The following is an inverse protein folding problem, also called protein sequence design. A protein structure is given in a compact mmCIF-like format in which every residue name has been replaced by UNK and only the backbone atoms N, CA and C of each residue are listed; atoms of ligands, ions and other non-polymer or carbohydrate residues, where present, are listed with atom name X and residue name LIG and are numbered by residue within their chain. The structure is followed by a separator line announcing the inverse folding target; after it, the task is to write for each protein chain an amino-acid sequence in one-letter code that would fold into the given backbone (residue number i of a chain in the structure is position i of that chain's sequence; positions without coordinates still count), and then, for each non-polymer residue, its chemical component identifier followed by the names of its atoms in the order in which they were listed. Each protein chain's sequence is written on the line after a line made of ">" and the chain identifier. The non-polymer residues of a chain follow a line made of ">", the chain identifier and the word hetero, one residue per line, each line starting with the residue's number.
data_IF_127516051575
#
_entry.id   IF_127516051575
#
_cell.length_a   1.000
_cell.length_b   1.000
_cell.length_c   1.000
_cell.angle_alpha   90.00
_cell.angle_beta   90.00
_cell.angle_gamma   90.00
#
_symmetry.space_group_name_H-M   'P 1'
#
loop_
_entity.id
_entity.type
_entity.pdbx_description
1 polymer ?
#
# COMPACT_ATOMS: atom_id res chain seq x y z
N UNK A 1 23.69 -12.71 -3.23
CA UNK A 1 23.63 -11.37 -4.18
C UNK A 1 22.49 -11.19 -5.05
N UNK A 2 21.32 -10.44 -4.61
CA UNK A 2 20.36 -9.71 -4.91
C UNK A 2 20.42 -9.27 -6.24
N UNK A 3 19.43 -9.42 -6.98
CA UNK A 3 19.53 -8.61 -8.62
C UNK A 3 19.83 -7.12 -7.97
N UNK A 4 20.23 -6.10 -9.10
CA UNK A 4 20.76 -4.84 -8.59
C UNK A 4 19.38 -4.33 -9.84
N UNK A 5 17.91 -4.87 -10.01
CA UNK A 5 17.23 -3.85 -10.29
C UNK A 5 17.05 -2.31 -9.41
N UNK A 6 17.46 -1.47 -10.07
CA UNK A 6 17.05 0.21 -8.98
C UNK A 6 15.57 -0.57 -8.31
N UNK A 7 15.90 0.03 -7.60
CA UNK A 7 14.20 -0.24 -6.83
C UNK A 7 13.79 0.80 -7.06
N UNK A 8 12.10 0.91 -7.57
CA UNK A 8 10.94 1.82 -7.75
C UNK A 8 10.00 1.96 -7.42
N UNK A 9 9.36 2.70 -6.66
CA UNK A 9 8.22 2.78 -6.19
C UNK A 9 6.86 2.33 -6.91
N UNK A 10 6.93 3.02 -8.19
CA UNK A 10 6.01 2.79 -9.19
C UNK A 10 6.82 2.19 -10.66
N UNK A 11 7.30 0.91 -10.75
CA UNK A 11 7.91 0.89 -11.96
C UNK A 11 7.21 0.75 -13.58
N UNK A 12 5.96 1.04 -13.35
CA UNK A 12 5.08 1.77 -14.68
C UNK A 12 4.68 2.82 -14.75
N UNK A 13 5.11 3.78 -14.08
CA UNK A 13 5.17 4.92 -13.26
C UNK A 13 3.40 4.82 -13.14
N UNK A 14 2.74 4.45 -13.00
CA UNK A 14 1.18 4.62 -12.53
C UNK A 14 0.89 2.85 -11.73
N UNK A 15 0.37 2.70 -10.97
CA UNK A 15 -0.48 1.46 -10.32
C UNK A 15 -1.36 1.34 -11.37
N UNK A 16 -1.08 -0.28 -11.44
CA UNK A 16 -2.15 -1.03 -12.17
C UNK A 16 -3.04 -1.90 -11.17
N UNK A 17 -4.29 -2.23 -11.93
CA UNK A 17 -5.56 -2.62 -10.95
C UNK A 17 -4.89 -4.44 -10.61
N UNK A 18 -4.20 -4.76 -11.80
CA UNK A 18 -3.39 -6.14 -11.55
C UNK A 18 -2.03 -6.09 -10.75
N UNK A 19 -1.55 -5.22 -10.33
CA UNK A 19 -0.34 -5.41 -9.87
C UNK A 19 -0.64 -5.63 -8.33
N UNK A 20 -1.42 -5.34 -7.39
CA UNK A 20 -1.50 -6.19 -5.97
C UNK A 20 -1.95 -7.65 -5.76
N UNK A 21 -1.10 -7.75 -5.26
CA UNK A 21 -0.93 -9.68 -5.11
C UNK A 21 -0.89 -9.76 -3.50
N UNK A 22 -2.28 -10.88 -3.00
CA UNK A 22 -2.35 -11.23 -1.58
C UNK A 22 -0.85 -11.94 -1.37
N UNK A 23 -0.08 -11.58 -0.24
CA UNK A 23 0.53 -12.34 0.48
C UNK A 23 -0.28 -13.32 1.55
N UNK A 24 0.35 -13.65 2.83
CA UNK A 24 -0.10 -14.39 4.39
C UNK A 24 -1.21 -13.98 4.67
N UNK A 25 -1.36 -12.50 4.86
CA UNK A 25 -2.29 -11.62 5.75
C UNK A 25 -3.84 -11.39 4.99
N UNK A 26 -4.88 -11.77 6.14
CA UNK A 26 -5.69 -11.88 5.57
C UNK A 26 -6.84 -10.72 4.93
N UNK A 27 -5.86 -9.63 4.34
CA UNK A 27 -5.83 -8.07 4.20
C UNK A 27 -6.85 -8.15 2.64
N UNK A 28 -7.23 -8.90 2.35
CA UNK A 28 -7.77 -9.05 0.83
C UNK A 28 -8.56 -7.90 0.30
N UNK A 29 -9.60 -6.93 1.39
CA UNK A 29 -10.23 -5.77 1.29
C UNK A 29 -9.63 -4.82 1.24
N UNK A 30 -8.26 -4.80 1.63
CA UNK A 30 -7.77 -3.81 1.15
C UNK A 30 -7.10 -3.46 -0.07
N UNK A 31 -6.45 -4.90 -0.18
CA UNK A 31 -5.69 -4.98 -1.77
C UNK A 31 -6.69 -4.77 -2.94
N UNK A 32 -8.42 -5.71 -2.62
CA UNK A 32 -9.25 -5.12 -3.62
C UNK A 32 -9.59 -3.67 -3.84
N UNK A 33 -9.74 -3.18 -2.76
CA UNK A 33 -9.78 -1.13 -2.88
C UNK A 33 -8.60 -0.72 -3.70
N UNK A 34 -7.28 -1.52 -2.90
CA UNK A 34 -6.36 -0.66 -4.32
C UNK A 34 -6.26 -0.71 -5.45
N UNK A 35 -6.84 -2.24 -6.14
CA UNK A 35 -6.97 -2.61 -7.60
C UNK A 35 -7.98 -1.96 -7.91
N UNK A 36 -9.38 -1.24 -7.34
CA UNK A 36 -10.31 -0.72 -8.05
C UNK A 36 -10.10 1.04 -8.11
N UNK A 37 -9.30 1.42 -6.95
CA UNK A 37 -8.79 2.80 -7.12
C UNK A 37 -7.87 2.73 -8.07
N UNK A 38 -6.80 1.86 -8.95
CA UNK A 38 -6.00 1.57 -9.81
C UNK A 38 -6.80 2.02 -11.05
N UNK A 39 -7.76 1.19 -11.24
CA UNK A 39 -8.66 1.54 -12.38
C UNK A 39 -9.51 2.14 -12.38
N UNK A 40 -10.10 2.97 -11.12
CA UNK A 40 -11.19 4.14 -11.48
C UNK A 40 -10.15 5.12 -10.91
N UNK A 41 -9.92 5.40 -10.38
CA UNK A 41 -9.30 6.70 -9.88
C UNK A 41 -7.65 7.38 -10.41
N UNK A 42 -7.37 7.03 -11.48
CA UNK A 42 -5.67 7.26 -11.99
C UNK A 42 -5.37 8.23 -11.78
N UNK A 43 -4.02 8.12 -10.43
CA UNK A 43 -2.98 9.00 -10.42
C UNK A 43 -3.45 9.47 -8.52
N UNK A 44 -4.59 8.58 -8.01
CA UNK A 44 -5.05 8.82 -6.76
C UNK A 44 -3.54 7.77 -5.59
N UNK A 45 -3.28 6.38 -6.10
CA UNK A 45 -1.96 6.01 -5.51
C UNK A 45 -0.96 6.77 -5.77
N UNK A 46 -0.76 7.10 -6.15
CA UNK A 46 0.71 7.43 -6.50
C UNK A 46 1.05 9.01 -5.60
N UNK A 47 -0.65 10.15 -5.17
CA UNK A 47 -0.34 10.94 -4.14
C UNK A 47 -0.77 10.14 -3.26
N UNK A 48 -0.77 9.33 -2.53
CA UNK A 48 -0.44 8.76 -1.30
C UNK A 48 1.01 8.39 -1.12
N UNK A 49 1.98 8.27 -1.75
CA UNK A 49 3.44 7.54 -1.75
C UNK A 49 4.36 9.20 -2.22
N UNK A 50 4.87 9.49 -0.87
CA UNK A 50 6.07 10.52 -1.44
C UNK A 50 7.13 9.98 -1.50
N UNK A 51 8.20 9.83 -1.97
CA UNK A 51 9.73 9.91 -1.73
C UNK A 51 10.60 10.67 -2.27
N UNK A 52 11.74 11.48 -1.64
CA UNK A 52 12.74 11.88 -2.59
C UNK A 52 14.30 10.97 -2.93
N UNK A 53 14.98 11.22 -3.47
CA UNK A 53 15.94 10.72 -3.58
C UNK A 53 16.88 10.21 -2.47
N UNK A 54 16.99 11.13 -1.61
CA UNK A 54 17.50 10.74 -0.49
C UNK A 54 16.92 9.79 0.59
N UNK A 55 15.42 9.78 0.51
CA UNK A 55 14.69 9.14 1.12
C UNK A 55 14.50 7.77 0.78
N UNK A 56 14.57 7.50 -0.61
CA UNK A 56 14.60 5.98 -0.77
C UNK A 56 16.01 5.41 -0.43
N UNK A 57 17.12 6.75 -0.66
CA UNK A 57 18.57 5.90 -0.02
C UNK A 57 18.61 5.83 0.77
N UNK A 58 17.94 6.45 1.76
CA UNK A 58 17.80 6.23 3.39
C UNK A 58 16.94 4.93 3.87
N UNK A 59 16.16 4.55 2.73
CA UNK A 59 15.03 3.16 3.08
C UNK A 59 13.80 3.51 3.38
N UNK A 60 13.96 4.52 3.39
CA UNK A 60 12.50 5.47 4.20
C UNK A 60 11.60 5.95 2.70
N UNK A 61 9.92 5.87 2.86
CA UNK A 61 9.03 6.65 2.20
C UNK A 61 7.98 7.33 3.08
N UNK A 62 7.11 8.21 2.53
CA UNK A 62 6.26 8.60 3.92
C UNK A 62 5.02 8.54 2.70
N UNK A 63 3.88 7.90 3.52
CA UNK A 63 2.43 7.34 3.16
C UNK A 63 1.63 7.86 3.41
N UNK A 64 0.29 8.58 2.67
CA UNK A 64 -0.74 9.79 3.44
C UNK A 64 -1.54 8.77 3.14
N UNK A 65 -2.67 9.04 4.53
CA UNK A 65 -3.60 8.56 4.48
C UNK A 65 -4.92 9.28 5.33
N UNK A 66 -5.72 9.61 4.67
CA UNK A 66 -6.96 10.63 5.45
C UNK A 66 -7.53 9.57 6.91
N UNK A 67 -7.85 10.23 7.76
CA UNK A 67 -8.34 9.68 9.51
C UNK A 67 -9.28 10.63 9.45
N UNK A 68 -10.45 10.46 9.56
CA UNK A 68 -11.82 11.48 10.56
C UNK A 68 -11.44 13.03 9.33
N UNK A 69 -11.44 12.33 8.29
CA UNK A 69 -11.30 13.68 7.08
C UNK A 69 -9.68 14.80 6.93
N UNK A 70 -8.83 14.09 8.24
CA UNK A 70 -7.49 14.74 7.82
C UNK A 70 -6.17 14.27 7.55
N UNK A 71 -5.69 14.32 6.38
CA UNK A 71 -4.73 13.65 5.65
C UNK A 71 -3.40 13.77 6.89
N UNK A 72 -3.19 12.50 7.11
CA UNK A 72 -1.92 12.35 8.55
C UNK A 72 -0.64 11.53 7.02
N UNK A 73 0.34 12.09 7.24
CA UNK A 73 1.69 11.18 6.89
C UNK A 73 2.38 10.32 7.72
N UNK A 74 2.90 9.60 7.15
CA UNK A 74 3.28 8.16 7.93
C UNK A 74 4.50 8.04 7.18
N UNK A 75 5.86 8.00 8.19
CA UNK A 75 7.41 7.47 7.53
C UNK A 75 7.30 6.04 7.63
N UNK A 76 7.31 5.58 6.62
CA UNK A 76 7.60 4.05 6.49
C UNK A 76 8.96 3.64 5.62
N UNK A 77 9.47 2.54 6.35
CA UNK A 77 10.82 2.29 6.38
C UNK A 77 10.49 1.11 5.31
N UNK A 78 11.75 0.69 4.55
CA UNK A 78 11.41 -0.51 3.55
C UNK A 78 11.83 -1.56 3.82
N UNK A 79 11.92 -1.93 5.35
CA UNK A 79 12.32 -2.88 5.79
C UNK A 79 10.45 -3.85 5.68
N UNK A 80 10.83 -4.87 5.24
CA UNK A 80 9.35 -5.52 4.99
C UNK A 80 9.49 -6.85 5.43
N UNK A 81 8.22 -7.45 6.45
CA UNK A 81 8.47 -8.94 6.85
C UNK A 81 8.58 -9.54 5.40
N UNK A 82 9.60 -10.84 5.67
CA UNK A 82 10.18 -11.85 4.50
C UNK A 82 9.37 -13.21 5.37
N UNK A 83 9.32 -14.21 4.52
CA UNK A 83 9.72 -15.67 4.44
C UNK A 83 10.92 -16.02 4.74
N UNK A 84 10.95 -17.32 5.19
CA UNK A 84 12.08 -17.79 5.01
C UNK A 84 13.51 -18.00 3.80
N UNK A 85 12.53 -17.89 2.37
CA UNK A 85 12.90 -18.04 1.33
C UNK A 85 13.37 -16.40 0.85
N UNK A 86 13.28 -15.45 1.88
CA UNK A 86 13.43 -13.82 1.54
C UNK A 86 12.92 -13.36 0.81
N UNK A 87 11.68 -13.87 0.50
CA UNK A 87 10.33 -13.22 -0.75
C UNK A 87 9.63 -12.47 0.77
N UNK A 88 8.88 -11.31 0.00
CA UNK A 88 7.96 -10.71 0.93
C UNK A 88 6.61 -11.58 1.20
N UNK A 89 6.93 -11.59 2.90
CA UNK A 89 5.59 -12.38 3.27
C UNK A 89 3.99 -12.06 3.23
N UNK A 90 3.93 -10.52 3.27
CA UNK A 90 2.30 -10.22 3.07
C UNK A 90 2.54 -10.09 1.08
N UNK A 91 1.61 -8.47 0.94
CA UNK A 91 1.19 -8.05 -0.03
C UNK A 91 2.50 -7.78 -1.06
N UNK A 92 2.41 -7.77 -2.23
CA UNK A 92 3.84 -7.78 -3.52
C UNK A 92 3.01 -7.57 -4.56
N UNK A 93 3.80 -6.71 -5.24
CA UNK A 93 3.12 -6.03 -6.64
C UNK A 93 3.83 -6.71 -7.94
N UNK A 94 3.48 -7.18 -8.79
CA UNK A 94 3.65 -8.44 -9.53
C UNK A 94 4.64 -7.92 -10.51
N UNK A 95 5.23 -6.46 -10.81
CA UNK A 95 5.76 -6.33 -11.67
C UNK A 95 7.31 -5.70 -10.15
N UNK A 96 7.69 -6.12 -8.95
CA UNK A 96 8.19 -6.05 -8.19
C UNK A 96 8.53 -4.38 -7.86
N UNK A 97 7.09 -3.64 -7.96
CA UNK A 97 7.08 -2.41 -7.52
C UNK A 97 6.50 -2.04 -6.23
N UNK A 98 7.31 -0.99 -4.65
CA UNK A 98 7.52 -0.72 -3.34
C UNK A 98 5.75 -0.16 -3.33
N UNK A 99 5.29 0.06 -3.80
CA UNK A 99 4.12 0.81 -3.63
C UNK A 99 2.79 0.13 -2.93
N UNK A 100 2.96 -1.19 -3.49
CA UNK A 100 2.19 -2.46 -2.70
C UNK A 100 2.31 -2.08 -1.12
N UNK A 101 3.55 -2.93 -0.98
CA UNK A 101 3.66 -3.05 0.18
C UNK A 101 4.55 -1.81 1.22
N UNK A 102 4.60 -0.70 0.98
CA UNK A 102 4.30 0.67 1.17
C UNK A 102 3.47 0.99 2.08
N UNK A 103 1.87 0.58 1.20
CA UNK A 103 0.76 1.32 1.45
C UNK A 103 0.18 0.09 2.39
N UNK A 104 0.34 -0.97 1.96
CA UNK A 104 0.04 -2.21 3.58
C UNK A 104 0.53 -1.85 4.39
N UNK A 105 2.09 -1.41 4.93
CA UNK A 105 2.81 -1.35 5.76
C UNK A 105 1.91 0.10 6.27
N UNK A 106 2.19 1.05 5.64
CA UNK A 106 1.39 2.55 6.33
C UNK A 106 -0.08 2.04 7.05
N UNK A 107 -1.17 1.18 6.49
CA UNK A 107 -1.82 1.06 6.62
C UNK A 107 -2.27 -0.22 7.64
N UNK A 108 -1.26 -0.95 8.04
CA UNK A 108 -1.10 -1.69 9.25
C UNK A 108 -0.03 -0.47 10.25
N UNK A 109 0.66 0.50 10.07
CA UNK A 109 1.29 1.27 10.84
C UNK A 109 0.08 2.10 12.09
N UNK A 110 -1.52 2.82 10.93
CA UNK A 110 -2.15 3.62 11.43
C UNK A 110 -3.22 2.60 12.43
N UNK A 111 -2.80 1.01 12.22
CA UNK A 111 -3.90 0.02 12.74
C UNK A 111 -2.85 -0.24 13.57
N UNK A 112 -1.87 -0.35 14.29
CA UNK A 112 -1.05 -0.70 15.00
C UNK A 112 0.19 -1.87 14.76
N UNK A 113 -0.85 -2.82 14.21
CA UNK A 113 0.11 -3.95 13.72
C UNK A 113 -0.63 -4.72 12.26
N UNK A 114 0.25 -5.64 11.85
CA UNK A 114 -0.11 -6.02 10.76
C UNK A 114 -0.97 -6.93 10.98
N UNK A 115 -1.01 -7.43 11.81
CA UNK A 115 -2.43 -8.62 12.84
C UNK A 115 -3.05 -7.75 12.92
N UNK A 116 -3.36 -6.49 13.58
CA UNK A 116 -4.47 -5.66 13.60
C UNK A 116 -5.41 -5.48 12.14
N UNK A 117 -5.16 -5.62 11.13
CA UNK A 117 -5.49 -5.24 9.68
C UNK A 117 -6.07 -6.36 9.36
N UNK A 118 -6.48 -7.70 9.73
CA UNK A 118 -6.83 -8.65 9.26
C UNK A 118 -8.28 -8.75 9.72
N UNK A 119 -8.62 -8.86 8.06
CA UNK A 119 -10.48 -9.10 8.56
C UNK A 119 -11.03 -7.75 8.40
N UNK A 120 -10.88 -6.92 7.85
CA UNK A 120 -11.26 -5.39 7.91
C UNK A 120 -12.65 -4.80 6.59
N UNK A 121 -12.62 -3.64 6.20
CA UNK A 121 -14.33 -3.22 5.61
C UNK A 121 -13.60 -1.85 4.58
N UNK A 122 -13.64 -2.67 2.97
CA UNK A 122 -13.41 -2.49 1.85
C UNK A 122 -13.91 -0.65 1.97
N UNK A 123 -15.48 -0.53 2.41
CA UNK A 123 -15.49 0.96 2.48
C UNK A 123 -14.67 1.84 2.95
N UNK A 124 -14.31 1.64 4.43
CA UNK A 124 -13.13 2.25 5.50
C UNK A 124 -11.64 3.01 4.60
N UNK A 125 -11.18 1.74 4.39
CA UNK A 125 -9.94 1.33 2.53
C UNK A 125 -10.35 2.82 1.79
N UNK A 126 -11.63 2.82 1.49
CA UNK A 126 -11.57 3.84 0.00
C UNK A 126 -11.92 5.10 1.22
N UNK A 127 -12.65 5.31 1.80
CA UNK A 127 -12.19 6.53 3.05
C UNK A 127 -10.93 6.74 3.16
N UNK A 128 -10.11 6.18 3.66
CA UNK A 128 -8.92 6.54 4.53
C UNK A 128 -7.67 6.73 3.06
N UNK A 129 -8.02 6.20 2.11
CA UNK A 129 -7.19 6.55 0.89
C UNK A 129 -7.84 7.39 -0.22
N UNK A 130 -8.76 7.78 -0.02
CA UNK A 130 -9.04 8.91 -1.02
C UNK A 130 -9.67 10.46 -0.13
N UNK A 131 -10.00 10.32 0.92
CA UNK A 131 -10.61 11.10 1.80
C UNK A 131 -12.26 11.63 1.83
N UNK A 132 -12.98 10.61 0.73
CA UNK A 132 -14.44 10.75 0.11
C UNK A 132 -15.11 10.06 1.04
N UNK A 133 -16.09 10.25 1.15
CA UNK A 133 -17.30 9.16 2.08
C UNK A 133 -17.37 8.21 1.25
N UNK A 134 -17.87 6.78 1.97
CA UNK A 134 -18.13 5.73 1.44
C UNK A 134 -19.32 5.01 2.04
N UNK A 135 -20.07 4.10 1.07
CA UNK A 135 -21.31 3.78 1.56
C UNK A 135 -21.53 2.32 1.24
N UNK A 136 -21.79 0.83 2.17
CA UNK A 136 -22.03 -0.05 1.60
C UNK A 136 -23.43 0.08 1.63
N UNK A 137 -23.83 -1.17 0.63
CA UNK A 137 -25.19 -1.61 0.08
C UNK A 137 -25.09 -3.05 0.24
N UNK A 138 -26.10 -3.38 1.10
CA UNK A 138 -26.82 -4.78 2.14
C UNK A 138 -27.63 -5.03 0.55
N UNK A 139 -27.09 -5.95 -0.10
CA UNK A 139 -28.05 -6.86 -1.58
C UNK A 139 -28.85 -8.11 -1.06
#
# INVERSE_FOLDING_TARGET
>A
AGRGGELSIFPQARAQPTDARQGKLGDCYFLAALSALAETQKGVLEQLVFSSAEAMRAGVSVCRLSRDGRWVSLPVSHSFPCDPDGELAFAKARQGGLWVPLLEKAWAKARTSYHAIEGGNPAQVLRDLTGAPAQHYAL
#
